data_IF_714035611915
#
_entry.id   IF_714035611915
#
_cell.length_a   1.000
_cell.length_b   1.000
_cell.length_c   1.000
_cell.angle_alpha   90.00
_cell.angle_beta   90.00
_cell.angle_gamma   90.00
#
_symmetry.space_group_name_H-M   'P 1'
#
loop_
_entity.id
_entity.type
_entity.pdbx_description
1 polymer ?
#
# COMPACT_ATOMS: atom_id res chain seq x y z
N UNK A 1 -18.25 0.76 -23.94
CA UNK A 1 -18.58 0.46 -22.71
C UNK A 1 -17.42 1.63 -21.79
N UNK A 2 -18.12 2.55 -20.94
CA UNK A 2 -16.86 3.54 -20.86
C UNK A 2 -16.34 2.54 -19.71
N UNK A 3 -14.80 2.66 -20.17
CA UNK A 3 -13.61 1.86 -18.81
C UNK A 3 -13.39 2.61 -17.73
N UNK A 4 -13.63 2.00 -16.44
CA UNK A 4 -13.37 3.51 -15.28
C UNK A 4 -12.04 2.88 -14.48
N UNK A 5 -10.73 3.87 -14.45
CA UNK A 5 -9.45 3.62 -13.75
C UNK A 5 -9.94 3.66 -12.10
N UNK A 6 -9.41 3.27 -11.46
CA UNK A 6 -8.96 3.21 -10.07
C UNK A 6 -7.46 3.39 -9.86
N UNK A 7 -6.92 4.37 -9.64
CA UNK A 7 -5.36 4.19 -8.84
C UNK A 7 -5.31 4.24 -7.36
N UNK A 8 -4.65 3.43 -6.51
CA UNK A 8 -4.39 3.21 -5.65
C UNK A 8 -3.12 4.60 -5.69
N UNK A 9 -2.56 5.60 -4.43
CA UNK A 9 -1.94 6.35 -4.46
C UNK A 9 -0.48 6.55 -3.80
N UNK A 10 -0.66 5.81 -2.33
CA UNK A 10 0.76 5.88 -2.09
C UNK A 10 1.55 4.82 -2.17
N UNK A 11 2.89 4.58 -2.75
CA UNK A 11 2.98 3.88 -3.26
C UNK A 11 3.12 3.17 -4.64
N UNK A 12 2.07 4.32 -5.32
CA UNK A 12 1.61 3.61 -6.43
C UNK A 12 2.21 4.85 -7.16
N UNK A 13 1.52 6.36 -6.87
CA UNK A 13 1.98 7.85 -7.31
C UNK A 13 3.15 8.12 -6.39
N UNK A 14 3.21 7.66 -5.32
CA UNK A 14 4.42 8.34 -4.83
C UNK A 14 5.61 7.24 -4.56
N UNK A 15 7.10 7.57 -4.46
CA UNK A 15 7.75 6.55 -4.04
C UNK A 15 7.76 6.37 -2.08
N UNK A 16 7.20 5.44 -2.33
CA UNK A 16 6.88 4.97 -0.64
C UNK A 16 8.61 4.57 0.53
N UNK A 17 9.68 4.15 -0.20
CA UNK A 17 10.84 4.02 0.14
C UNK A 17 11.43 5.71 0.53
N UNK A 18 11.30 6.58 -0.40
CA UNK A 18 11.73 7.69 -0.28
C UNK A 18 10.88 8.55 0.53
N UNK A 19 9.91 8.42 0.68
CA UNK A 19 9.05 9.26 0.83
C UNK A 19 8.87 8.76 2.84
N UNK A 20 8.63 7.49 3.08
CA UNK A 20 8.96 6.28 4.25
C UNK A 20 10.36 6.78 4.57
N UNK A 21 11.36 7.45 4.33
CA UNK A 21 12.81 7.75 5.24
C UNK A 21 12.69 8.61 6.80
N UNK A 22 12.15 9.56 6.58
CA UNK A 22 12.02 9.93 7.74
C UNK A 22 10.89 9.66 8.73
N UNK A 23 9.88 8.50 8.26
CA UNK A 23 9.07 7.72 9.40
C UNK A 23 10.05 6.52 10.11
N UNK A 24 10.86 5.82 9.27
CA UNK A 24 11.88 4.56 9.87
C UNK A 24 12.84 5.50 10.32
N UNK A 25 13.49 6.24 10.16
CA UNK A 25 14.43 6.92 10.30
C UNK A 25 14.25 7.16 11.87
N UNK A 26 13.03 8.53 12.36
CA UNK A 26 12.37 8.63 13.58
C UNK A 26 11.97 7.69 14.83
N UNK A 27 11.07 6.59 14.14
CA UNK A 27 10.82 5.16 14.65
C UNK A 27 12.22 4.49 15.23
N UNK A 28 13.25 4.24 14.57
CA UNK A 28 14.70 3.81 15.19
C UNK A 28 15.11 4.61 16.33
N UNK A 29 15.23 5.68 15.88
CA UNK A 29 15.45 6.70 17.04
C UNK A 29 15.09 6.18 18.37
N UNK A 30 13.29 6.41 18.27
CA UNK A 30 12.13 6.73 19.16
C UNK A 30 12.28 4.59 20.08
N UNK A 31 12.75 3.88 18.95
CA UNK A 31 13.42 2.57 19.82
C UNK A 31 14.52 2.58 20.48
N UNK A 32 15.47 3.27 19.82
CA UNK A 32 16.76 2.91 21.05
C UNK A 32 16.05 4.02 21.97
N UNK A 33 15.83 5.09 22.07
CA UNK A 33 15.43 5.70 23.65
C UNK A 33 15.34 4.94 24.37
N UNK A 34 13.65 4.08 23.60
CA UNK A 34 12.72 3.14 24.52
C UNK A 34 13.40 2.08 25.60
N UNK A 35 14.84 1.64 24.69
CA UNK A 35 15.75 0.57 25.01
C UNK A 35 16.74 0.71 25.86
N UNK A 36 17.19 2.27 26.42
CA UNK A 36 18.12 2.73 26.98
C UNK A 36 19.22 3.05 26.28
N UNK A 37 19.06 2.99 24.58
CA UNK A 37 20.34 3.49 23.99
C UNK A 37 20.22 4.75 23.05
N UNK A 38 20.83 5.67 22.30
CA UNK A 38 21.27 6.26 21.38
C UNK A 38 20.55 6.16 20.37
N UNK A 39 20.15 7.77 19.56
CA UNK A 39 19.66 7.64 18.34
C UNK A 39 21.43 6.96 17.45
N UNK A 40 20.74 6.62 16.46
CA UNK A 40 21.62 5.90 15.91
C UNK A 40 23.02 4.69 16.45
N UNK A 41 22.82 4.14 17.37
CA UNK A 41 23.20 2.99 18.12
C UNK A 41 23.14 1.68 16.92
N UNK A 42 24.68 1.22 16.86
CA UNK A 42 24.82 0.69 15.93
C UNK A 42 24.39 -0.56 15.92
N UNK A 43 24.16 -1.43 17.16
CA UNK A 43 23.17 -2.75 17.05
C UNK A 43 21.86 -2.44 16.86
N UNK A 44 21.09 -1.26 17.04
CA UNK A 44 20.19 -0.60 16.76
C UNK A 44 19.45 -1.05 15.26
N UNK A 45 20.68 -0.48 14.73
CA UNK A 45 20.76 -0.63 13.26
C UNK A 45 20.78 -1.67 12.22
N UNK A 46 21.78 -2.76 12.97
CA UNK A 46 21.90 -3.91 12.19
C UNK A 46 20.97 -4.69 12.51
N UNK A 47 20.03 -4.83 13.53
CA UNK A 47 18.93 -5.52 13.74
C UNK A 47 17.89 -4.77 12.70
N UNK A 48 17.69 -3.29 12.42
CA UNK A 48 16.96 -3.29 11.30
C UNK A 48 17.02 -3.97 10.04
N UNK A 49 18.44 -3.58 9.80
CA UNK A 49 18.99 -4.23 8.47
C UNK A 49 19.10 -5.96 8.27
N UNK A 50 19.23 -6.60 9.64
CA UNK A 50 18.96 -8.02 9.34
C UNK A 50 17.67 -8.24 9.44
N UNK A 51 17.02 -7.68 10.01
CA UNK A 51 15.75 -7.97 9.89
C UNK A 51 14.66 -7.93 8.47
N UNK A 52 15.26 -6.62 7.61
CA UNK A 52 14.76 -6.17 6.37
C UNK A 52 15.49 -7.40 5.22
N UNK A 53 16.67 -7.60 5.95
CA UNK A 53 17.07 -8.70 4.47
C UNK A 53 16.09 -10.24 4.90
N UNK A 54 16.15 -10.23 5.97
CA UNK A 54 15.18 -11.40 6.48
C UNK A 54 14.01 -11.24 5.66
N UNK A 55 13.00 -9.92 5.79
CA UNK A 55 11.52 -9.59 4.68
C UNK A 55 12.13 -10.26 3.70
N UNK A 56 13.43 -9.35 3.01
CA UNK A 56 13.35 -9.62 1.64
C UNK A 56 13.74 -10.76 0.86
N UNK A 57 14.03 -11.73 1.60
CA UNK A 57 14.94 -12.86 1.10
C UNK A 57 13.86 -14.05 1.56
N UNK A 58 13.01 -14.05 2.01
CA UNK A 58 11.71 -15.08 2.05
C UNK A 58 10.15 -13.77 2.18
N UNK A 59 9.69 -13.31 1.35
CA UNK A 59 8.45 -12.32 1.40
C UNK A 59 7.11 -13.14 1.34
N UNK A 60 7.21 -14.39 1.09
CA UNK A 60 6.37 -15.40 1.26
C UNK A 60 6.18 -15.81 2.64
N UNK A 61 6.71 -15.68 3.44
CA UNK A 61 7.05 -16.56 4.95
C UNK A 61 7.01 -15.42 5.83
N UNK A 62 6.82 -14.18 5.22
CA UNK A 62 6.74 -13.02 6.04
C UNK A 62 5.65 -12.12 5.96
N UNK A 63 4.21 -11.86 6.56
CA UNK A 63 2.94 -11.14 6.38
C UNK A 63 2.45 -9.86 7.34
N UNK A 64 2.24 -8.88 6.80
CA UNK A 64 1.88 -8.04 7.82
C UNK A 64 0.34 -7.95 8.46
N UNK A 65 0.14 -8.22 9.78
CA UNK A 65 -0.82 -8.53 10.41
C UNK A 65 -1.41 -7.28 11.21
N UNK A 66 -2.76 -7.50 10.74
CA UNK A 66 -4.14 -6.91 11.39
C UNK A 66 -4.76 -7.41 11.43
N UNK A 67 -5.58 -7.02 13.21
CA UNK A 67 -6.02 -7.57 13.85
C UNK A 67 -5.92 -9.11 14.30
N UNK A 68 -4.74 -9.01 13.47
CA UNK A 68 -4.65 -10.91 13.81
C UNK A 68 -4.57 -11.43 12.86
N UNK A 69 -4.83 -10.81 11.60
CA UNK A 69 -4.88 -11.83 10.26
C UNK A 69 -4.04 -11.61 9.08
N UNK A 70 -3.29 -12.43 8.67
CA UNK A 70 -2.26 -11.64 7.24
C UNK A 70 -3.02 -10.83 6.44
N UNK A 71 -2.79 -9.66 5.89
CA UNK A 71 -3.10 -9.00 5.07
C UNK A 71 -2.48 -8.38 3.82
N UNK A 72 -1.12 -8.68 4.23
CA UNK A 72 -0.60 -8.37 3.05
C UNK A 72 1.51 -8.84 3.25
N UNK A 73 2.32 -8.75 2.62
CA UNK A 73 3.45 -9.01 2.69
C UNK A 73 4.20 -7.84 3.22
N UNK A 74 4.76 -8.40 4.97
CA UNK A 74 5.31 -7.29 4.95
C UNK A 74 6.59 -6.63 4.80
N UNK A 75 7.12 -7.26 3.61
CA UNK A 75 8.60 -6.45 2.50
C UNK A 75 7.92 -5.66 2.25
N UNK A 76 7.13 -4.87 1.38
CA UNK A 76 6.74 -4.21 0.42
C UNK A 76 6.37 -2.62 0.05
N UNK A 77 6.07 -2.39 2.09
CA UNK A 77 6.07 -1.16 2.48
C UNK A 77 6.78 -1.09 3.48
N UNK A 78 7.65 0.09 3.67
CA UNK A 78 8.61 0.44 4.68
C UNK A 78 7.55 1.05 5.92
N UNK A 79 6.27 1.26 5.76
CA UNK A 79 5.57 1.41 7.50
C UNK A 79 5.06 0.19 7.64
N UNK A 80 5.15 -0.85 6.97
CA UNK A 80 5.07 -2.12 7.66
C UNK A 80 6.22 -3.37 7.89
N UNK A 81 7.01 -2.82 7.27
CA UNK A 81 8.41 -3.39 7.93
C UNK A 81 8.65 -2.79 9.36
N UNK A 82 8.57 -1.85 9.42
CA UNK A 82 8.48 -1.54 10.83
C UNK A 82 7.95 -2.03 11.88
N UNK A 83 7.35 -2.69 12.29
CA UNK A 83 6.20 -3.68 12.88
C UNK A 83 7.37 -5.14 13.20
N UNK A 84 8.06 -5.63 12.54
CA UNK A 84 8.58 -6.52 12.57
C UNK A 84 10.00 -6.46 13.53
N UNK A 85 10.74 -5.42 12.72
CA UNK A 85 11.82 -4.42 13.35
C UNK A 85 11.84 -4.08 14.69
N UNK A 86 10.85 -3.79 14.71
CA UNK A 86 10.39 -3.07 16.46
C UNK A 86 10.31 -4.55 17.47
N UNK A 87 9.33 -5.19 16.98
CA UNK A 87 9.70 -6.26 17.76
C UNK A 87 10.67 -7.16 18.23
N UNK A 88 11.96 -7.19 17.30
CA UNK A 88 13.06 -8.16 17.47
C UNK A 88 13.94 -6.91 18.03
N UNK A 89 14.19 -6.06 18.02
CA UNK A 89 14.52 -4.82 18.86
C UNK A 89 14.42 -4.79 20.39
N UNK A 90 12.74 -4.31 20.66
CA UNK A 90 12.04 -4.76 21.61
C UNK A 90 12.47 -6.38 22.49
N UNK A 91 12.41 -7.48 21.65
CA UNK A 91 12.89 -8.49 22.43
C UNK A 91 14.03 -8.80 22.78
N UNK A 92 14.96 -8.06 21.74
CA UNK A 92 16.42 -8.25 21.90
C UNK A 92 16.87 -7.91 23.38
N UNK A 93 15.97 -6.70 23.51
CA UNK A 93 16.17 -5.66 24.97
C UNK A 93 15.40 -6.19 26.03
N UNK A 94 14.53 -6.75 26.10
CA UNK A 94 13.76 -7.32 27.06
C UNK A 94 12.62 -6.39 26.99
N UNK A 95 12.91 -5.14 26.72
CA UNK A 95 11.81 -4.15 26.94
C UNK A 95 10.04 -4.31 25.82
N UNK A 96 8.95 -3.39 26.92
CA UNK A 96 7.72 -3.72 26.86
C UNK A 96 7.78 -5.18 26.85
N UNK A 97 7.28 -6.34 27.20
CA UNK A 97 6.75 -7.61 27.64
C UNK A 97 5.43 -7.83 27.02
N UNK A 98 5.21 -7.24 27.78
CA UNK A 98 3.12 -7.08 26.84
C UNK A 98 2.85 -7.04 25.85
N UNK A 99 1.57 -8.37 24.74
CA UNK A 99 1.52 -7.72 23.31
C UNK A 99 0.90 -6.76 23.39
N UNK A 100 -0.15 -6.59 24.49
CA UNK A 100 -0.86 -5.40 24.42
C UNK A 100 -0.74 -4.02 24.62
N UNK A 101 0.24 -4.27 25.77
CA UNK A 101 1.33 -2.90 25.73
C UNK A 101 2.17 -2.19 24.24
N UNK A 102 2.78 -3.28 23.53
CA UNK A 102 3.72 -3.44 22.34
C UNK A 102 2.73 -2.79 21.39
N UNK A 103 1.24 -3.84 21.00
CA UNK A 103 0.60 -3.27 20.45
C UNK A 103 -0.08 -1.70 20.24
N UNK A 104 -0.03 -0.98 21.80
CA UNK A 104 -0.58 0.33 21.91
C UNK A 104 0.80 0.84 21.50
N UNK A 105 1.77 0.78 21.61
CA UNK A 105 3.25 1.60 21.85
C UNK A 105 3.33 1.93 20.10
N UNK A 106 3.51 0.71 19.44
CA UNK A 106 4.06 0.34 18.23
C UNK A 106 2.95 1.03 16.96
N UNK A 107 1.89 0.75 17.53
CA UNK A 107 1.12 1.14 16.39
C UNK A 107 -0.06 2.59 16.18
N UNK A 108 -0.04 2.82 17.83
CA UNK A 108 -0.88 4.26 18.48
C UNK A 108 0.09 4.97 18.62
N UNK A 109 0.92 5.08 18.91
CA UNK A 109 2.07 6.09 20.01
C UNK A 109 2.89 5.94 18.69
N UNK A 110 4.36 5.48 18.55
CA UNK A 110 5.14 5.39 17.16
C UNK A 110 4.81 5.66 15.96
N UNK A 111 3.72 4.69 15.46
CA UNK A 111 3.33 4.82 14.39
C UNK A 111 2.83 6.19 13.91
N UNK A 112 2.33 6.32 14.66
CA UNK A 112 1.36 8.47 14.56
C UNK A 112 2.20 9.06 14.94
N UNK A 113 2.99 9.50 15.48
CA UNK A 113 4.20 10.55 15.91
C UNK A 113 5.79 10.48 14.77
N UNK A 114 5.98 9.36 14.18
CA UNK A 114 6.79 9.16 13.35
C UNK A 114 6.16 9.68 11.99
N UNK A 115 4.80 9.02 11.68
CA UNK A 115 4.04 9.44 10.10
C UNK A 115 3.73 10.60 9.89
N UNK A 116 4.00 11.65 11.09
CA UNK A 116 3.47 12.82 11.29
C UNK A 116 4.90 13.28 10.56
N UNK A 117 5.65 12.99 10.87
CA UNK A 117 7.19 13.60 9.84
C UNK A 117 7.02 13.44 8.32
N UNK A 118 6.46 12.53 7.97
CA UNK A 118 6.70 12.64 6.62
C UNK A 118 5.25 13.42 5.71
N UNK A 119 4.79 13.72 6.56
CA UNK A 119 3.79 14.79 6.21
C UNK A 119 4.03 15.74 5.40
N UNK A 120 3.67 16.69 4.50
CA UNK A 120 4.02 17.72 3.99
C UNK A 120 4.76 17.66 2.49
N UNK A 121 5.92 16.52 3.04
CA UNK A 121 7.41 16.62 1.34
C UNK A 121 6.58 14.92 0.87
N UNK A 122 5.62 14.92 -0.02
CA UNK A 122 5.40 13.74 -0.66
C UNK A 122 6.72 14.09 -1.99
N UNK A 123 7.06 12.08 -2.51
CA UNK A 123 8.38 12.32 -3.35
C UNK A 123 7.42 11.08 -3.99
N UNK A 124 7.38 11.90 -5.40
CA UNK A 124 6.58 11.14 -6.51
C UNK A 124 7.70 10.37 -7.35
N UNK A 125 6.85 9.40 -7.91
CA UNK A 125 7.24 8.40 -8.39
C UNK A 125 7.98 9.30 -10.06
N UNK A 126 8.67 8.73 -10.58
CA UNK A 126 8.86 9.21 -12.02
C UNK A 126 7.74 9.12 -12.92
N UNK A 127 7.57 10.31 -13.33
CA UNK A 127 6.48 9.66 -14.34
C UNK A 127 4.65 10.57 -13.45
N UNK A 128 5.11 10.66 -12.87
CA UNK A 128 3.80 10.42 -11.98
C UNK A 128 2.94 11.81 -12.71
N UNK A 129 3.22 13.11 -12.29
CA UNK A 129 2.66 14.23 -13.20
C UNK A 129 2.20 14.27 -14.48
N UNK A 130 3.28 13.82 -15.18
CA UNK A 130 2.71 13.99 -16.47
C UNK A 130 1.45 12.80 -17.17
N UNK A 131 1.95 10.98 -16.18
CA UNK A 131 0.79 10.54 -16.38
C UNK A 131 -0.64 11.11 -15.83
N UNK A 132 -0.66 11.73 -14.45
CA UNK A 132 -2.16 11.78 -14.52
C UNK A 132 -2.70 12.89 -15.17
N UNK A 133 -1.50 14.08 -15.11
CA UNK A 133 -2.40 15.13 -16.78
C UNK A 133 -2.93 14.35 -17.74
N UNK A 134 -2.40 12.94 -18.48
CA UNK A 134 -2.71 12.64 -19.36
C UNK A 134 -4.42 12.08 -19.68
N UNK A 135 -4.45 11.76 -18.43
CA UNK A 135 -5.71 11.37 -17.85
C UNK A 135 -7.02 12.09 -17.73
N UNK A 136 -6.67 13.19 -17.79
CA UNK A 136 -7.53 14.64 -17.81
C UNK A 136 -8.76 14.30 -18.37
N UNK A 137 -9.82 14.45 -17.77
CA UNK A 137 -11.20 14.10 -18.58
C UNK A 137 -11.42 12.69 -18.94
N UNK A 138 -10.85 11.50 -17.93
CA UNK A 138 -11.25 10.22 -18.42
C UNK A 138 -12.21 9.73 -16.78
N UNK A 139 -12.74 8.60 -16.65
CA UNK A 139 -13.24 8.71 -15.74
C UNK A 139 -12.47 7.72 -14.78
N UNK A 140 -11.45 8.73 -14.15
CA UNK A 140 -10.38 8.15 -13.04
C UNK A 140 -10.65 8.91 -11.75
N UNK A 141 -10.49 7.87 -10.56
CA UNK A 141 -10.60 7.96 -9.36
C UNK A 141 -9.29 7.39 -8.87
N UNK A 142 -8.88 7.61 -7.50
CA UNK A 142 -8.28 7.39 -6.26
C UNK A 142 -8.84 6.96 -5.57
N UNK A 143 -8.74 5.43 -4.79
CA UNK A 143 -9.34 5.11 -4.00
C UNK A 143 -8.21 4.31 -3.15
N UNK A 144 -7.83 5.02 -1.79
CA UNK A 144 -6.65 4.96 -1.05
C UNK A 144 -6.56 4.51 0.43
N UNK A 145 -5.75 4.20 1.46
CA UNK A 145 -6.34 3.86 2.91
C UNK A 145 -5.98 4.97 3.33
N UNK A 146 -5.47 5.89 3.17
CA UNK A 146 -5.08 6.98 3.59
C UNK A 146 -5.93 8.50 3.43
N UNK A 147 -6.12 9.32 4.10
CA UNK A 147 -7.03 10.62 4.75
C UNK A 147 -7.44 11.41 2.93
N UNK A 148 -7.99 11.35 2.76
CA UNK A 148 -8.75 12.00 1.72
C UNK A 148 -8.56 13.41 1.31
N UNK A 149 -8.01 14.47 2.43
CA UNK A 149 -7.48 15.57 2.78
C UNK A 149 -5.91 15.21 2.38
N UNK A 150 -4.94 14.44 2.93
CA UNK A 150 -3.57 14.40 2.84
C UNK A 150 -3.64 13.75 1.35
N UNK A 151 -3.81 13.03 0.67
CA UNK A 151 -3.88 12.93 -0.55
C UNK A 151 -4.39 14.41 -1.18
N UNK A 152 -5.30 15.14 -1.04
CA UNK A 152 -5.78 15.60 -1.64
C UNK A 152 -4.26 16.67 -2.15
N UNK A 153 -4.31 17.38 -0.85
CA UNK A 153 -2.96 18.08 -0.42
C UNK A 153 -1.71 17.56 -1.16
N UNK A 154 -1.28 16.12 -1.19
CA UNK A 154 0.05 15.58 -2.07
C UNK A 154 -0.51 15.95 -3.55
N UNK A 155 -1.54 15.76 -4.30
CA UNK A 155 -1.84 15.88 -5.36
C UNK A 155 -1.93 17.47 -5.96
N UNK A 156 -2.00 18.63 -4.85
CA UNK A 156 -1.93 20.12 -5.14
C UNK A 156 -0.72 20.33 -5.01
N UNK A 157 0.49 19.09 -4.38
CA UNK A 157 1.73 19.55 -4.20
C UNK A 157 2.27 19.07 -5.84
N UNK A 158 1.80 18.14 -6.25
CA UNK A 158 2.30 17.62 -7.90
C UNK A 158 1.56 18.87 -8.74
N UNK A 159 0.28 19.08 -8.61
CA UNK A 159 -0.17 20.08 -9.76
C UNK A 159 1.05 21.33 -9.51
N UNK A 160 1.48 21.62 -8.60
CA UNK A 160 2.16 23.13 -8.37
C UNK A 160 3.78 22.66 -9.10
N UNK A 161 4.27 21.14 -9.43
CA UNK A 161 5.55 20.72 -10.11
C UNK A 161 5.09 20.36 -11.66
N UNK A 162 4.00 19.80 -11.86
CA UNK A 162 3.27 19.32 -13.14
C UNK A 162 2.15 19.75 -13.11
N UNK A 163 1.59 20.62 -14.05
CA UNK A 163 0.18 21.43 -13.69
C UNK A 163 -1.03 20.30 -14.85
N UNK A 164 -1.68 20.88 -14.58
CA UNK A 164 -2.99 19.05 -14.99
C UNK A 164 -3.48 18.32 -14.38
N UNK A 165 -3.24 18.26 -12.84
CA UNK A 165 -3.36 17.11 -12.11
C UNK A 165 -4.84 17.38 -10.94
N UNK A 166 -5.00 18.77 -10.73
CA UNK A 166 -5.58 19.65 -9.73
C UNK A 166 -6.83 18.83 -10.15
N UNK A 167 -7.54 18.49 -11.32
CA UNK A 167 -8.73 17.60 -11.35
C UNK A 167 -9.19 16.34 -10.44
N UNK A 168 -8.07 15.81 -10.29
CA UNK A 168 -8.21 14.62 -9.58
C UNK A 168 -8.11 14.60 -7.70
N UNK A 169 -8.05 16.03 -7.13
CA UNK A 169 -8.68 15.90 -5.99
C UNK A 169 -10.10 16.08 -5.52
N UNK A 170 -11.43 16.06 -6.30
CA UNK A 170 -12.73 15.69 -5.85
C UNK A 170 -12.78 14.58 -6.42
N UNK A 171 -12.03 13.56 -6.90
CA UNK A 171 -12.20 12.17 -6.85
C UNK A 171 -11.15 11.55 -6.23
N UNK A 172 -10.70 11.55 -5.30
CA UNK A 172 -10.08 11.11 -4.07
C UNK A 172 -11.45 10.64 -3.20
N UNK A 173 -11.07 8.90 -3.34
CA UNK A 173 -11.86 8.11 -1.94
C UNK A 173 -11.06 7.74 -1.03
N UNK A 174 -10.79 8.67 -0.29
CA UNK A 174 -9.88 7.96 1.07
C UNK A 174 -10.51 7.18 1.87
N UNK A 175 -9.47 6.62 3.36
CA UNK A 175 -10.05 5.32 4.38
C UNK A 175 -10.83 4.60 3.80
N UNK A 176 -9.99 3.57 2.96
CA UNK A 176 -10.99 2.27 1.88
C UNK A 176 -10.79 1.48 2.89
N UNK A 177 -9.64 1.48 3.64
CA UNK A 177 -9.70 0.61 4.98
C UNK A 177 -9.53 -1.17 4.31
N UNK A 178 -8.50 -0.99 3.32
CA UNK A 178 -7.99 -1.87 2.29
C UNK A 178 -7.62 -3.21 3.51
N UNK A 179 -7.33 -2.96 4.84
CA UNK A 179 -6.65 -3.65 5.24
C UNK A 179 -7.69 -5.24 6.49
N UNK A 180 -8.68 -3.99 6.37
CA UNK A 180 -9.50 -5.12 6.76
C UNK A 180 -10.53 -5.82 6.69
N UNK A 181 -10.61 -7.52 6.67
CA UNK A 181 -11.61 -8.14 6.48
C UNK A 181 -12.74 -8.65 7.05
N UNK A 182 -13.59 -9.13 6.28
CA UNK A 182 -15.55 -9.01 7.06
C UNK A 182 -15.36 -10.37 6.39
N UNK A 183 -15.14 -11.16 7.15
CA UNK A 183 -15.93 -12.52 7.44
C UNK A 183 -17.17 -12.88 7.10
N UNK A 184 -17.62 -12.07 7.85
CA UNK A 184 -19.41 -12.62 7.42
C UNK A 184 -19.88 -11.32 6.41
N UNK A 185 -18.57 -11.07 5.35
CA UNK A 185 -19.58 -10.30 4.31
C UNK A 185 -19.43 -11.38 3.43
N UNK A 186 -20.03 -11.44 2.22
CA UNK A 186 -20.29 -12.83 1.26
C UNK A 186 -19.99 -12.21 -0.58
N UNK A 187 -19.80 -11.16 -0.09
CA UNK A 187 -20.15 -10.34 -1.66
C UNK A 187 -18.73 -9.94 -2.70
N UNK A 188 -17.45 -11.31 -1.74
CA UNK A 188 -16.60 -11.94 -2.63
C UNK A 188 -16.36 -13.24 -2.47
N UNK A 189 -15.72 -13.76 -2.85
CA UNK A 189 -14.57 -15.61 -2.19
C UNK A 189 -13.92 -15.05 -0.72
N UNK A 190 -13.93 -16.30 -0.28
CA UNK A 190 -13.35 -15.88 0.80
C UNK A 190 -11.73 -15.58 0.97
N UNK A 191 -11.00 -16.37 -0.09
CA UNK A 191 -9.81 -16.65 -0.12
C UNK A 191 -9.08 -16.85 -1.63
N UNK A 192 -7.94 -16.65 -2.16
CA UNK A 192 -7.92 -16.76 -3.35
C UNK A 192 -5.81 -17.49 -3.33
N UNK A 193 -5.31 -18.34 -3.92
CA UNK A 193 -4.47 -19.33 -3.62
C UNK A 193 -3.27 -18.23 -4.94
N UNK A 194 -2.53 -18.43 -4.68
CA UNK A 194 -1.26 -18.09 -4.98
C UNK A 194 -0.01 -18.96 -5.11
N UNK A 195 0.63 -19.32 -6.52
CA UNK A 195 1.82 -19.93 -6.14
C UNK A 195 2.88 -19.78 -5.84
N UNK A 196 3.44 -20.73 -4.93
CA UNK A 196 4.39 -19.72 -4.18
C UNK A 196 4.28 -19.15 -3.25
N UNK A 197 3.16 -18.90 -2.42
CA UNK A 197 2.89 -18.49 -1.13
C UNK A 197 1.67 -19.66 -0.64
N UNK A 198 2.09 -19.82 0.91
CA UNK A 198 1.75 -21.21 1.57
C UNK A 198 0.35 -20.61 2.18
N UNK A 199 0.45 -19.07 2.33
CA UNK A 199 -0.96 -19.02 2.91
C UNK A 199 -1.62 -18.44 1.55
N UNK A 200 -3.28 -18.06 2.13
CA UNK A 200 -4.34 -17.67 0.92
C UNK A 200 -4.09 -16.15 1.30
N UNK A 201 -4.40 -15.49 0.57
CA UNK A 201 -4.76 -14.06 -0.06
C UNK A 201 -6.00 -13.78 0.53
N UNK A 202 -6.56 -13.23 1.66
CA UNK A 202 -7.81 -12.92 2.24
C UNK A 202 -8.56 -11.81 1.13
N UNK A 203 -9.91 -12.46 1.07
CA UNK A 203 -10.84 -11.18 -0.23
C UNK A 203 -11.42 -10.54 0.23
N UNK A 204 -12.02 -10.62 1.42
CA UNK A 204 -13.34 -10.24 1.66
C UNK A 204 -13.11 -8.67 2.47
N UNK A 205 -13.30 -7.79 1.83
CA UNK A 205 -12.50 -6.45 2.14
C UNK A 205 -13.74 -5.27 1.69
N UNK A 206 -14.62 -5.50 3.18
CA UNK A 206 -16.29 -4.89 2.60
C UNK A 206 -16.28 -3.75 2.00
N UNK A 207 -15.54 -3.00 3.36
CA UNK A 207 -14.87 -1.40 3.44
C UNK A 207 -14.63 -1.13 2.17
N UNK A 208 -13.32 -1.91 1.57
CA UNK A 208 -12.74 -1.01 0.25
C UNK A 208 -13.59 -1.34 -0.93
N UNK A 209 -14.58 -2.82 -1.02
CA UNK A 209 -15.49 -2.89 -1.92
C UNK A 209 -16.51 -1.89 -2.29
N UNK A 210 -16.93 -1.59 -0.76
CA UNK A 210 -18.23 -0.16 -0.80
C UNK A 210 -17.61 0.94 -1.46
N UNK A 211 -16.40 1.32 -1.36
CA UNK A 211 -15.26 2.43 -1.71
C UNK A 211 -15.38 2.16 -3.58
N UNK A 212 -15.13 1.29 -3.79
CA UNK A 212 -15.27 0.81 -5.36
C UNK A 212 -16.85 0.77 -5.80
N UNK A 213 -17.44 0.06 -5.38
CA UNK A 213 -19.26 0.01 -5.84
C UNK A 213 -19.40 1.35 -5.61
N UNK A 214 -19.19 2.91 -4.90
CA UNK A 214 -19.27 3.75 -4.98
C UNK A 214 -18.94 4.58 -6.27
N UNK A 215 -17.54 4.49 -6.54
CA UNK A 215 -16.91 4.62 -7.99
C UNK A 215 -17.73 4.49 -9.16
N UNK A 216 -17.95 3.01 -9.39
CA UNK A 216 -18.50 2.09 -10.26
C UNK A 216 -19.82 3.02 -10.77
N UNK A 217 -20.53 3.59 -9.27
CA UNK A 217 -21.79 3.71 -9.32
C UNK A 217 -22.15 5.12 -9.80
N UNK A 218 -21.27 5.85 -9.48
CA UNK A 218 -20.93 7.71 -10.30
C UNK A 218 -20.28 7.50 -11.18
N UNK A 219 -19.84 6.42 -11.99
CA UNK A 219 -19.72 6.16 -13.43
C UNK A 219 -20.18 5.39 -14.36
N UNK A 220 -21.41 4.82 -13.89
CA UNK A 220 -22.28 4.16 -14.86
C UNK A 220 -21.44 2.45 -14.98
N UNK A 221 -20.23 2.31 -14.22
CA UNK A 221 -19.69 0.92 -14.50
C UNK A 221 -20.10 -0.15 -14.15
N UNK A 222 -19.31 -1.40 -14.24
CA UNK A 222 -19.65 -2.48 -13.98
C UNK A 222 -17.94 -3.20 -13.37
N UNK A 223 -18.07 -3.75 -12.73
CA UNK A 223 -16.22 -4.48 -12.27
C UNK A 223 -15.88 -4.80 -13.21
N UNK A 224 -16.28 -5.43 -14.93
CA UNK A 224 -15.87 -6.28 -15.92
C UNK A 224 -15.18 -5.19 -16.58
N UNK A 225 -15.47 -3.78 -16.81
CA UNK A 225 -15.18 -2.77 -16.90
C UNK A 225 -14.27 -0.94 -16.09
N UNK A 226 -13.86 -2.16 -14.62
CA UNK A 226 -13.26 -1.55 -14.01
C UNK A 226 -11.61 -2.03 -14.29
N UNK A 227 -10.69 -0.73 -13.94
CA UNK A 227 -9.43 -1.28 -14.32
C UNK A 227 -8.66 -0.55 -12.71
N UNK A 228 -8.06 -1.40 -12.00
CA UNK A 228 -7.30 -0.47 -10.93
C UNK A 228 -6.00 -0.80 -10.86
N UNK A 229 -5.32 -0.09 -10.67
CA UNK A 229 -3.93 -0.02 -10.42
C UNK A 229 -3.66 0.53 -8.74
N UNK A 230 -2.54 -0.60 -8.52
CA UNK A 230 -1.51 -0.28 -7.04
C UNK A 230 -0.45 -0.99 -7.01
N UNK A 231 0.31 -0.82 -6.00
CA UNK A 231 1.45 -1.01 -5.83
C UNK A 231 1.96 -2.74 -4.80
N UNK A 232 0.61 -2.93 -4.44
CA UNK A 232 0.22 -4.12 -3.10
C UNK A 232 -0.73 -4.91 -3.93
N UNK A 233 -0.28 -6.16 -4.43
CA UNK A 233 -1.53 -6.95 -5.35
C UNK A 233 -2.48 -7.49 -4.23
N UNK A 234 -1.93 -7.62 -2.76
CA UNK A 234 -3.25 -8.29 -2.06
C UNK A 234 -3.64 -7.27 -1.38
N UNK A 235 -3.51 -5.92 -1.44
CA UNK A 235 -4.47 -4.82 -1.11
C UNK A 235 -5.47 -4.16 -1.67
N UNK A 236 -4.45 -4.47 -2.80
CA UNK A 236 -5.35 -3.32 -3.91
C UNK A 236 -6.11 -3.95 -4.90
N UNK A 237 -5.64 -5.53 -5.20
CA UNK A 237 -5.60 -5.58 -6.58
C UNK A 237 -6.43 -7.42 -6.16
N UNK A 238 -6.18 -8.17 -5.35
CA UNK A 238 -6.81 -9.33 -5.26
C UNK A 238 -8.01 -9.30 -4.97
N UNK A 239 -8.33 -8.21 -4.74
CA UNK A 239 -10.35 -8.71 -4.36
C UNK A 239 -11.04 -7.89 -5.70
N UNK A 240 -10.36 -6.81 -6.02
CA UNK A 240 -11.11 -6.78 -7.69
C UNK A 240 -11.04 -7.43 -8.82
N UNK A 241 -10.06 -7.92 -8.86
CA UNK A 241 -9.41 -9.19 -9.91
C UNK A 241 -10.72 -9.81 -9.56
N UNK A 242 -10.82 -10.36 -8.76
CA UNK A 242 -11.55 -12.01 -8.18
C UNK A 242 -13.57 -11.49 -8.45
N UNK A 243 -13.51 -10.26 -8.49
CA UNK A 243 -15.15 -9.45 -8.79
C UNK A 243 -15.13 -9.32 -10.61
N UNK A 244 -13.86 -9.42 -10.89
CA UNK A 244 -14.16 -9.71 -12.73
C UNK A 244 -13.04 -8.18 -13.37
N UNK A 245 -12.82 -7.23 -12.24
CA UNK A 245 -11.38 -6.08 -12.79
C UNK A 245 -10.48 -6.70 -13.66
N UNK A 246 -9.88 -5.55 -14.65
CA UNK A 246 -8.79 -5.63 -14.45
C UNK A 246 -7.68 -5.16 -14.10
N UNK A 247 -6.43 -5.34 -13.63
CA UNK A 247 -5.75 -5.14 -12.49
C UNK A 247 -4.33 -4.86 -13.16
N UNK A 248 -3.59 -3.65 -12.80
CA UNK A 248 -1.90 -3.03 -13.05
C UNK A 248 -1.61 -3.36 -11.83
N UNK A 249 0.04 -3.91 -11.51
CA UNK A 249 0.51 -3.98 -10.10
C UNK A 249 1.93 -3.49 -10.23
N UNK A 250 1.40 -2.14 -10.53
CA UNK A 250 3.27 -0.76 -10.51
C UNK A 250 4.20 -1.97 -8.99
N UNK A 251 5.00 -2.41 -10.30
CA UNK A 251 6.32 -3.11 -9.99
C UNK A 251 7.47 -2.18 -8.84
N UNK A 252 8.21 -2.54 -7.88
CA UNK A 252 9.36 -2.39 -7.66
C UNK A 252 10.66 -3.23 -7.11
N UNK A 253 11.51 -2.87 -6.60
CA UNK A 253 12.21 -3.55 -5.92
C UNK A 253 11.86 -4.72 -4.71
N UNK A 254 10.55 -4.31 -4.37
CA UNK A 254 10.36 -5.07 -3.37
C UNK A 254 9.05 -5.70 -3.23
N UNK A 255 8.73 -5.49 -4.77
CA UNK A 255 7.54 -6.37 -5.21
C UNK A 255 8.14 -7.75 -4.87
N UNK A 256 6.88 -8.83 -4.43
CA UNK A 256 7.55 -9.83 -3.96
C UNK A 256 7.13 -11.05 -5.67
N UNK A 257 8.22 -12.08 -5.87
CA UNK A 257 8.59 -13.18 -7.36
C UNK A 257 7.04 -13.38 -7.39
N UNK A 258 6.32 -14.10 -6.23
CA UNK A 258 4.97 -15.19 -5.93
C UNK A 258 4.02 -14.08 -6.73
N UNK A 259 3.61 -12.79 -6.48
CA UNK A 259 3.21 -11.54 -7.10
C UNK A 259 3.27 -11.67 -8.31
N UNK A 260 4.75 -10.90 -8.93
CA UNK A 260 5.08 -11.21 -10.33
C UNK A 260 4.52 -12.54 -10.81
N UNK A 261 4.76 -13.16 -10.45
CA UNK A 261 4.30 -14.61 -11.77
C UNK A 261 3.01 -14.82 -11.51
N UNK A 262 2.20 -14.64 -10.71
CA UNK A 262 0.84 -15.21 -10.95
C UNK A 262 0.32 -13.47 -12.13
N UNK A 263 0.56 -12.51 -11.46
CA UNK A 263 -0.09 -11.40 -12.25
C UNK A 263 0.55 -11.64 -13.56
N UNK A 264 1.80 -12.56 -13.95
CA UNK A 264 2.18 -12.47 -15.30
C UNK A 264 1.19 -13.46 -16.23
N UNK A 265 1.21 -14.36 -14.88
CA UNK A 265 -0.09 -15.37 -16.01
C UNK A 265 -1.36 -15.23 -16.18
N UNK A 266 -1.70 -13.98 -15.19
CA UNK A 266 -3.63 -14.05 -15.33
C UNK A 266 -3.66 -13.13 -16.66
N UNK A 267 -4.79 -13.32 -17.21
CA UNK A 267 -5.27 -12.81 -18.52
C UNK A 267 -5.91 -11.34 -18.05
N UNK A 268 -6.17 -11.15 -17.13
CA UNK A 268 -6.81 -9.76 -16.83
C UNK A 268 -6.05 -8.75 -15.91
N UNK A 269 -4.63 -9.15 -15.39
CA UNK A 269 -3.22 -8.75 -15.00
C UNK A 269 -2.26 -8.11 -15.81
N UNK A 270 -1.75 -6.90 -15.33
CA UNK A 270 -0.48 -6.98 -16.00
C UNK A 270 0.52 -6.36 -15.14
N UNK A 271 1.72 -6.50 -15.22
CA UNK A 271 2.85 -5.60 -14.56
C UNK A 271 3.02 -4.49 -15.14
N UNK A 272 3.03 -3.01 -14.15
CA UNK A 272 3.25 -1.94 -14.88
C UNK A 272 5.01 -1.44 -14.39
N UNK A 273 5.74 -1.33 -15.08
CA UNK A 273 6.71 -1.27 -14.74
C UNK A 273 7.25 0.10 -14.67
N UNK A 274 6.27 1.22 -16.07
CA UNK A 274 6.06 2.46 -15.82
C UNK A 274 5.17 3.10 -15.40
N UNK A 275 4.28 4.05 -15.11
CA UNK A 275 3.80 4.76 -15.02
C UNK A 275 3.13 5.15 -16.08
N UNK A 276 3.64 5.56 -16.84
CA UNK A 276 3.70 5.46 -18.53
C UNK A 276 2.44 4.98 -19.78
N UNK A 277 3.04 3.74 -18.61
CA UNK A 277 1.77 1.92 -19.33
C UNK A 277 0.34 2.44 -19.30
N UNK A 278 -0.03 3.02 -18.27
CA UNK A 278 -1.28 3.27 -17.16
C UNK A 278 -2.07 3.68 -18.49
N UNK A 279 -2.07 5.04 -19.02
CA UNK A 279 -3.29 5.30 -19.88
C UNK A 279 -3.66 4.24 -21.10
N UNK A 280 -2.78 3.65 -21.82
CA UNK A 280 -2.50 2.52 -22.51
C UNK A 280 -3.27 1.31 -22.02
N UNK A 281 -2.91 0.79 -20.90
CA UNK A 281 -3.43 0.05 -20.23
C UNK A 281 -4.87 -0.17 -19.94
N UNK A 282 -5.29 1.03 -19.35
CA UNK A 282 -6.58 0.90 -18.78
C UNK A 282 -7.46 1.88 -20.47
N UNK A 283 -7.22 2.10 -21.20
CA UNK A 283 -7.90 2.86 -22.05
C UNK A 283 -8.00 2.68 -23.65
N UNK A 284 -6.59 1.97 -24.26
CA UNK A 284 -6.11 1.30 -24.97
C UNK A 284 -6.77 0.05 -25.78
#
# INVERSE_FOLDING_TARGET
MAVTLVLDFDGTMTDAEAEGRPFREGYLEDLAWLVGRVPGDSEILAIAEEVEAELAAAPASHAFMWMGRPVAPATVDPYLRMVPIANRILDKFGAVPSAEDRGRLLGSVLYKYNYAKTLGHPVFRDGAGPMLASLGGSPTWIVTNSDTHAVAGKIAALDREAPGVAWLTSRVRGFARKFDVDDSWEGAASELTLPGLERSVLLRRRAYFEKLRDVLAESGSSFEELVVVGDIFELDLAMPLSLGARVGLVTSSRTPDYERAFVTAHPRAKLIESLSEIPAFAFG
#
